data_IF_407936049711
#
_entry.id   IF_407936049711
#
_cell.length_a   1.000
_cell.length_b   1.000
_cell.length_c   1.000
_cell.angle_alpha   90.00
_cell.angle_beta   90.00
_cell.angle_gamma   90.00
#
_symmetry.space_group_name_H-M   'P 1'
#
loop_
_entity.id
_entity.type
_entity.pdbx_description
1 polymer ?
#
# COMPACT_ATOMS: atom_id res chain seq x y z
N UNK A 1 -8.29 -8.75 14.30
CA UNK A 1 -7.07 -7.65 14.44
C UNK A 1 -6.22 -7.23 13.34
N UNK A 2 -6.21 -5.67 13.48
CA UNK A 2 -6.02 -4.83 12.71
C UNK A 2 -4.26 -4.58 12.37
N UNK A 3 -3.56 -5.28 13.90
CA UNK A 3 -2.31 -4.81 14.07
C UNK A 3 -1.78 -6.17 14.42
N UNK A 4 -0.16 -6.61 13.88
CA UNK A 4 -0.01 -7.55 14.54
C UNK A 4 0.26 -7.52 15.76
N UNK A 5 0.28 -8.93 16.63
CA UNK A 5 1.24 -8.72 18.17
C UNK A 5 1.89 -9.79 17.88
N UNK A 6 3.04 -9.04 18.16
CA UNK A 6 4.51 -9.62 17.74
C UNK A 6 5.03 -10.57 18.83
N UNK A 7 4.71 -10.90 19.96
CA UNK A 7 4.71 -11.03 21.10
C UNK A 7 5.00 -12.53 21.16
N UNK A 8 4.76 -13.85 20.40
CA UNK A 8 5.44 -14.73 19.98
C UNK A 8 6.81 -14.82 19.45
N UNK A 9 7.62 -13.81 18.41
CA UNK A 9 8.37 -13.51 17.87
C UNK A 9 9.58 -12.91 19.21
N UNK A 10 8.98 -12.03 19.86
CA UNK A 10 9.96 -11.51 20.65
C UNK A 10 10.09 -12.64 21.94
N UNK A 11 9.14 -13.33 22.39
CA UNK A 11 9.73 -14.14 23.20
C UNK A 11 10.43 -15.09 22.74
N UNK A 12 10.09 -15.85 21.88
CA UNK A 12 10.91 -17.37 21.46
C UNK A 12 12.01 -16.93 20.66
N UNK A 13 12.04 -16.08 19.70
CA UNK A 13 13.35 -15.47 18.99
C UNK A 13 14.38 -14.29 19.29
N UNK A 14 13.69 -13.66 20.44
CA UNK A 14 14.63 -12.22 20.55
C UNK A 14 13.98 -11.45 19.88
N UNK A 15 13.04 -11.49 19.26
CA UNK A 15 12.75 -10.66 17.99
C UNK A 15 12.45 -9.39 18.66
N UNK A 16 13.17 -7.86 17.81
CA UNK A 16 12.62 -6.86 17.50
C UNK A 16 12.00 -5.96 16.47
N UNK A 17 11.72 -4.90 16.66
CA UNK A 17 11.34 -4.35 15.18
C UNK A 17 13.00 -3.07 15.14
N UNK A 18 13.30 -3.02 14.45
CA UNK A 18 14.37 -2.08 13.72
C UNK A 18 14.13 -0.80 12.90
N UNK A 19 12.64 -0.84 12.58
CA UNK A 19 12.15 0.05 11.78
C UNK A 19 11.47 1.35 12.79
N UNK A 20 11.81 1.81 11.45
CA UNK A 20 11.13 3.66 11.79
C UNK A 20 10.31 3.81 10.77
N UNK A 21 8.56 4.16 10.90
CA UNK A 21 7.73 4.06 9.86
C UNK A 21 8.06 5.14 9.22
N UNK A 22 7.77 6.51 9.81
CA UNK A 22 8.75 7.68 9.64
C UNK A 22 9.60 7.82 8.54
N UNK A 23 11.27 7.22 8.95
CA UNK A 23 11.90 7.55 7.86
C UNK A 23 11.82 6.70 6.65
N UNK A 24 11.56 5.01 7.32
CA UNK A 24 11.36 4.49 6.18
C UNK A 24 10.05 4.30 4.83
N UNK A 25 9.40 5.13 5.16
CA UNK A 25 8.31 5.63 4.78
C UNK A 25 8.94 6.73 3.41
N UNK A 26 9.56 7.59 4.18
CA UNK A 26 10.54 8.79 3.20
C UNK A 26 11.25 8.00 2.21
N UNK A 27 12.26 7.05 2.70
CA UNK A 27 13.10 6.38 1.76
C UNK A 27 12.00 5.80 0.53
N UNK A 28 11.01 4.92 0.73
CA UNK A 28 10.18 4.38 0.09
C UNK A 28 9.38 5.03 -0.88
N UNK A 29 9.45 6.50 -0.25
CA UNK A 29 8.50 7.25 -1.55
C UNK A 29 10.08 7.56 -2.51
N UNK A 30 10.93 8.11 -2.09
CA UNK A 30 12.44 8.47 -2.99
C UNK A 30 12.50 7.59 -3.86
N UNK A 31 12.40 6.14 -3.61
CA UNK A 31 12.84 4.95 -4.38
C UNK A 31 11.57 5.37 -5.92
N UNK A 32 10.15 5.21 -5.07
CA UNK A 32 8.80 5.50 -5.89
C UNK A 32 8.79 6.60 -7.28
N UNK A 33 9.69 7.92 -6.64
CA UNK A 33 9.83 8.75 -7.68
C UNK A 33 10.81 8.27 -8.56
N UNK A 34 12.20 8.01 -7.55
CA UNK A 34 13.71 7.54 -8.07
C UNK A 34 12.77 6.82 -9.51
N UNK A 35 11.98 5.59 -9.53
CA UNK A 35 11.44 4.56 -10.48
C UNK A 35 10.79 4.95 -11.78
N UNK A 36 10.08 6.59 -11.50
CA UNK A 36 9.10 7.07 -12.22
C UNK A 36 7.75 6.66 -11.92
N UNK A 37 7.56 6.19 -11.07
CA UNK A 37 6.66 5.44 -10.83
C UNK A 37 5.35 6.54 -10.31
N UNK A 38 5.64 7.78 -9.61
CA UNK A 38 4.68 8.75 -9.55
C UNK A 38 4.26 9.24 -11.22
N UNK A 39 4.99 8.70 -11.77
CA UNK A 39 4.19 9.24 -13.62
C UNK A 39 4.08 8.30 -14.29
N UNK A 40 3.76 7.46 -14.32
CA UNK A 40 3.40 6.07 -14.57
C UNK A 40 1.34 5.88 -14.78
N UNK A 41 0.88 6.11 -15.62
CA UNK A 41 -0.19 6.13 -16.37
C UNK A 41 -0.88 4.91 -15.73
N UNK A 42 -1.59 5.60 -14.84
CA UNK A 42 -2.69 4.49 -13.67
C UNK A 42 -4.11 4.67 -14.92
N UNK A 43 -4.19 2.83 -15.49
CA UNK A 43 -5.17 2.51 -16.15
C UNK A 43 -6.18 1.69 -15.12
N UNK A 44 -7.74 2.18 -15.15
CA UNK A 44 -9.02 1.60 -14.59
C UNK A 44 -9.44 0.97 -15.20
N UNK A 45 -8.99 -0.09 -15.75
CA UNK A 45 -9.48 -0.94 -17.10
C UNK A 45 -10.36 -1.70 -16.65
N UNK A 46 -10.43 -1.88 -15.24
CA UNK A 46 -10.80 -3.19 -14.38
C UNK A 46 -12.50 -2.45 -13.70
N UNK A 47 -12.26 -0.95 -13.46
CA UNK A 47 -13.18 -0.15 -12.53
C UNK A 47 -14.12 0.10 -13.84
N UNK A 48 -13.33 0.25 -15.14
CA UNK A 48 -14.55 0.94 -15.96
C UNK A 48 -15.76 -0.95 -16.55
N UNK A 49 -15.12 -1.51 -16.50
CA UNK A 49 -16.07 -3.09 -16.63
C UNK A 49 -16.78 -3.34 -15.31
N UNK A 50 -16.55 -2.66 -13.93
CA UNK A 50 -17.21 -2.61 -13.14
C UNK A 50 -18.56 -1.36 -13.47
N UNK A 51 -18.30 -0.31 -13.56
CA UNK A 51 -18.94 0.94 -13.79
C UNK A 51 -19.84 0.54 -14.94
N UNK A 52 -20.03 0.10 -15.75
CA UNK A 52 -20.33 -0.98 -16.96
C UNK A 52 -21.15 -1.92 -16.75
N UNK A 53 -20.94 -2.80 -15.65
CA UNK A 53 -21.66 -3.76 -15.38
C UNK A 53 -22.72 -3.28 -14.03
N UNK A 54 -22.25 -2.21 -13.33
CA UNK A 54 -23.50 -1.84 -12.63
C UNK A 54 -24.49 -0.76 -13.40
N UNK A 55 -24.66 -0.66 -14.03
CA UNK A 55 -25.64 0.06 -15.56
C UNK A 55 -26.12 1.27 -14.04
N UNK A 56 -25.70 1.57 -12.83
CA UNK A 56 -26.25 3.02 -12.14
C UNK A 56 -26.04 3.89 -12.96
N UNK A 57 -26.70 5.06 -12.94
CA UNK A 57 -26.24 6.65 -12.80
C UNK A 57 -25.44 7.27 -11.94
N UNK A 58 -23.99 7.00 -12.89
CA UNK A 58 -22.93 7.98 -11.64
C UNK A 58 -23.06 9.45 -11.91
N UNK A 59 -23.39 9.93 -11.00
CA UNK A 59 -23.21 11.22 -10.56
C UNK A 59 -21.66 12.06 -10.64
N UNK A 60 -21.18 12.54 -11.45
CA UNK A 60 -20.13 13.32 -12.14
C UNK A 60 -20.16 14.37 -11.01
#
# INVERSE_FOLDING_TARGET
HFYAEPRAAKTKLGWSSTTNLPEDLKERFEEYVKIGRDKKDIKFELDDKILEALKVPVSV
#
